data_IF_810332700061
#
_entry.id   IF_810332700061
#
_cell.length_a   1.000
_cell.length_b   1.000
_cell.length_c   1.000
_cell.angle_alpha   90.00
_cell.angle_beta   90.00
_cell.angle_gamma   90.00
#
_symmetry.space_group_name_H-M   'P 1'
#
loop_
_entity.id
_entity.type
_entity.pdbx_description
1 polymer ?
#
# COMPACT_ATOMS: atom_id res chain seq x y z
N UNK A 1 24.16 -28.73 0.65
CA UNK A 1 23.90 -27.81 1.53
C UNK A 1 23.28 -26.07 1.25
N UNK A 2 22.37 -26.15 0.70
CA UNK A 2 21.74 -24.57 0.43
C UNK A 2 21.56 -23.28 0.78
N UNK A 3 22.28 -22.63 1.20
CA UNK A 3 21.53 -21.46 1.93
C UNK A 3 21.06 -20.56 0.92
N UNK A 4 19.84 -19.92 1.35
CA UNK A 4 18.89 -18.62 0.12
C UNK A 4 20.12 -17.42 0.14
N UNK A 5 20.50 -16.51 -0.38
CA UNK A 5 21.26 -15.84 -0.35
C UNK A 5 19.84 -14.88 -0.84
N UNK A 6 18.83 -14.76 0.32
CA UNK A 6 17.70 -13.59 0.08
C UNK A 6 18.02 -12.49 0.62
N UNK A 7 19.36 -12.12 0.75
CA UNK A 7 20.11 -10.06 0.53
C UNK A 7 21.15 -10.79 -0.74
N UNK A 8 21.03 -9.19 -1.11
CA UNK A 8 22.32 -8.75 -2.29
C UNK A 8 24.10 -8.94 -1.57
N UNK A 9 24.47 -9.37 -2.18
CA UNK A 9 25.90 -9.63 -1.67
C UNK A 9 26.50 -8.38 -1.18
N UNK A 10 26.10 -6.98 -0.69
CA UNK A 10 26.41 -5.62 -0.54
C UNK A 10 25.69 -5.28 0.78
N UNK A 11 26.48 -4.37 1.44
CA UNK A 11 26.53 -3.82 3.09
C UNK A 11 25.25 -2.94 2.69
N UNK A 12 24.81 -2.05 0.89
CA UNK A 12 24.23 -1.16 0.71
C UNK A 12 22.94 -1.58 0.46
N UNK A 13 22.51 -2.55 0.06
CA UNK A 13 21.64 -3.40 -0.61
C UNK A 13 20.22 -3.61 0.59
N UNK A 14 21.13 -4.63 1.56
CA UNK A 14 20.10 -4.61 2.88
C UNK A 14 19.67 -3.47 3.81
N UNK A 15 20.33 -2.34 3.59
CA UNK A 15 19.57 -1.03 4.23
C UNK A 15 18.36 -0.76 2.68
N UNK A 16 18.90 -0.46 1.90
CA UNK A 16 18.00 -0.07 0.85
C UNK A 16 16.66 -1.32 1.04
N UNK A 17 16.59 -2.49 1.26
CA UNK A 17 15.75 -3.65 1.07
C UNK A 17 14.99 -2.97 2.52
N UNK A 18 15.28 -3.34 3.40
CA UNK A 18 14.65 -2.93 4.91
C UNK A 18 13.72 -1.85 4.72
N UNK A 19 14.36 -0.86 4.30
CA UNK A 19 13.90 0.85 3.83
C UNK A 19 12.58 0.83 2.92
N UNK A 20 12.63 -0.43 2.00
CA UNK A 20 11.87 -0.39 1.18
C UNK A 20 10.81 -1.19 1.25
N UNK A 21 10.93 -1.88 2.60
CA UNK A 21 9.87 -3.17 3.26
C UNK A 21 9.22 -2.13 4.19
N UNK A 22 9.59 -1.24 4.95
CA UNK A 22 9.17 -0.48 5.90
C UNK A 22 8.63 1.06 5.15
N UNK A 23 9.16 1.26 4.37
CA UNK A 23 8.06 1.94 3.55
C UNK A 23 6.78 1.58 2.80
N UNK A 24 7.01 0.37 2.22
CA UNK A 24 5.71 -0.40 1.62
C UNK A 24 4.89 -0.60 2.87
N UNK A 25 5.46 -1.00 4.27
CA UNK A 25 4.66 -1.16 5.33
C UNK A 25 4.07 0.03 5.90
N UNK A 26 4.73 1.24 5.76
CA UNK A 26 3.83 2.53 6.79
C UNK A 26 2.73 2.70 5.42
N UNK A 27 3.14 2.41 4.05
CA UNK A 27 2.07 3.57 3.16
C UNK A 27 0.93 2.31 3.20
N UNK A 28 1.29 0.94 3.20
CA UNK A 28 0.08 -0.13 2.93
C UNK A 28 -0.57 0.13 4.83
N UNK A 29 0.15 0.16 5.80
CA UNK A 29 -0.82 1.00 7.17
C UNK A 29 -1.36 2.29 6.87
N UNK A 30 -0.97 3.27 6.51
CA UNK A 30 -2.15 4.46 5.97
C UNK A 30 -2.60 4.05 5.13
N UNK A 31 -2.58 4.01 3.80
CA UNK A 31 -3.70 3.34 3.46
C UNK A 31 -4.82 2.37 3.86
N UNK A 32 -4.43 1.58 4.53
CA UNK A 32 -5.79 0.66 5.38
C UNK A 32 -6.20 1.84 6.51
N UNK A 33 -5.43 3.00 6.99
CA UNK A 33 -5.89 3.91 7.99
C UNK A 33 -6.83 4.61 6.94
N UNK A 34 -6.77 4.92 5.99
CA UNK A 34 -7.61 5.94 5.15
C UNK A 34 -9.33 5.24 4.58
N UNK A 35 -9.02 3.50 3.90
CA UNK A 35 -9.74 3.02 3.53
C UNK A 35 -10.91 2.40 4.19
N UNK A 36 -10.12 2.51 5.40
CA UNK A 36 -10.74 2.26 6.67
C UNK A 36 -11.81 3.26 7.41
N UNK A 37 -12.07 4.48 7.40
CA UNK A 37 -12.84 5.75 6.87
C UNK A 37 -13.94 5.58 6.38
N UNK A 38 -13.63 4.54 5.11
CA UNK A 38 -14.63 4.48 4.16
C UNK A 38 -15.21 3.67 4.53
N UNK A 39 -15.11 2.53 5.31
CA UNK A 39 -15.61 1.16 4.99
C UNK A 39 -16.48 1.12 6.60
N UNK A 40 -17.44 0.62 6.58
CA UNK A 40 -18.18 0.46 8.16
C UNK A 40 -17.31 -1.13 8.55
N UNK A 41 -17.26 -1.62 7.73
CA UNK A 41 -16.73 -3.47 8.27
C UNK A 41 -15.12 -3.23 8.79
N UNK A 42 -15.20 -3.79 9.81
CA UNK A 42 -13.65 -3.89 10.98
C UNK A 42 -13.36 -4.75 10.57
N UNK A 43 -12.25 -5.07 9.58
CA UNK A 43 -11.36 -6.02 9.67
C UNK A 43 -9.71 -5.59 9.78
N UNK A 44 -9.46 -6.55 10.62
CA UNK A 44 -8.05 -6.17 11.22
C UNK A 44 -7.02 -6.23 10.19
N UNK A 45 -6.05 -4.50 10.34
CA UNK A 45 -5.10 -4.65 9.23
C UNK A 45 -4.21 -6.12 9.13
N UNK A 46 -4.08 -7.18 10.19
CA UNK A 46 -3.45 -8.46 9.40
C UNK A 46 -4.16 -9.02 8.54
N UNK A 47 -5.48 -9.25 8.68
CA UNK A 47 -6.70 -9.63 8.01
C UNK A 47 -6.47 -8.68 6.67
N UNK A 48 -6.81 -7.82 6.25
CA UNK A 48 -6.46 -7.17 5.47
C UNK A 48 -5.15 -7.25 4.56
N UNK A 49 -4.12 -7.23 4.89
CA UNK A 49 -2.88 -7.18 4.68
C UNK A 49 -2.87 -9.01 3.87
N UNK A 50 -3.21 -9.37 4.34
CA UNK A 50 -3.39 -10.82 3.92
C UNK A 50 -4.12 -11.57 2.97
N UNK A 51 -5.27 -10.23 2.88
CA UNK A 51 -6.13 -10.29 1.65
C UNK A 51 -6.14 -9.60 0.72
N UNK A 52 -5.47 -8.54 0.78
CA UNK A 52 -4.59 -7.91 -0.23
C UNK A 52 -3.48 -8.66 -0.74
N UNK A 53 -2.28 -9.03 0.03
CA UNK A 53 -1.46 -9.81 -0.90
C UNK A 53 -1.82 -11.09 -1.60
N UNK A 54 -3.19 -11.52 -1.42
CA UNK A 54 -3.72 -12.74 -1.64
C UNK A 54 -4.55 -12.76 -2.64
N UNK A 55 -5.06 -11.40 -3.21
CA UNK A 55 -5.83 -10.64 -4.01
C UNK A 55 -7.49 -11.13 -4.23
N UNK A 56 -7.61 -11.55 -2.34
CA UNK A 56 -8.86 -11.81 -2.48
C UNK A 56 -9.23 -10.81 -1.21
N UNK A 57 -9.27 -9.88 -1.80
CA UNK A 57 -9.82 -8.67 -1.12
C UNK A 57 -11.11 -8.45 -1.12
N UNK A 58 -11.98 -8.50 -0.31
CA UNK A 58 -13.34 -8.17 -0.38
C UNK A 58 -14.02 -7.02 -1.07
N UNK A 59 -14.99 -6.81 -1.76
CA UNK A 59 -15.39 -6.15 -2.89
C UNK A 59 -15.66 -4.72 -2.27
N UNK A 60 -16.06 -4.69 -1.14
CA UNK A 60 -16.56 -3.12 -0.43
C UNK A 60 -14.98 -2.24 -0.21
N UNK A 61 -14.05 -3.00 0.19
CA UNK A 61 -12.73 -2.72 0.04
C UNK A 61 -12.26 -2.24 -1.01
N UNK A 62 -12.30 -2.89 -2.51
CA UNK A 62 -11.82 -2.53 -3.42
C UNK A 62 -12.38 -1.30 -4.19
N UNK A 63 -13.86 -1.27 -3.92
CA UNK A 63 -14.66 0.05 -4.26
C UNK A 63 -14.13 0.78 -3.20
N UNK A 64 -13.70 1.11 -2.60
CA UNK A 64 -13.36 2.13 -1.23
C UNK A 64 -12.04 2.45 -1.53
N UNK A 65 -11.21 1.53 -2.10
CA UNK A 65 -10.13 1.78 -2.53
C UNK A 65 -9.94 2.64 -4.18
N UNK A 66 -10.70 2.11 -5.19
CA UNK A 66 -11.13 2.91 -6.34
C UNK A 66 -11.63 4.14 -5.80
N UNK A 67 -12.26 4.60 -5.22
CA UNK A 67 -13.06 5.86 -4.42
C UNK A 67 -11.28 6.51 -4.47
N UNK A 68 -11.15 6.41 -3.16
CA UNK A 68 -9.59 6.66 -2.93
C UNK A 68 -8.52 7.47 -4.17
N UNK A 69 -8.64 6.70 -4.87
CA UNK A 69 -7.73 6.69 -6.10
C UNK A 69 -8.17 7.95 -6.97
N UNK A 70 -9.64 7.77 -7.28
CA UNK A 70 -10.42 8.60 -8.24
C UNK A 70 -10.12 9.88 -6.86
N UNK A 71 -10.35 9.71 -5.47
CA UNK A 71 -9.91 11.38 -4.87
C UNK A 71 -8.52 11.72 -5.28
N UNK A 72 -7.63 10.90 -5.14
CA UNK A 72 -5.92 11.16 -5.37
C UNK A 72 -5.73 11.89 -6.51
N UNK A 73 -6.47 11.37 -8.17
CA UNK A 73 -6.19 11.73 -9.14
C UNK A 73 -6.83 13.25 -9.20
N UNK A 74 -8.11 13.35 -8.96
CA UNK A 74 -8.66 14.54 -8.58
C UNK A 74 -7.78 15.98 -7.93
N UNK A 75 -6.73 15.60 -6.50
CA UNK A 75 -6.08 16.03 -6.02
C UNK A 75 -4.84 16.28 -6.55
N UNK A 76 -4.27 15.28 -7.70
CA UNK A 76 -3.01 15.64 -8.50
C UNK A 76 -3.85 16.34 -9.87
N UNK A 77 -5.05 16.47 -10.31
CA UNK A 77 -5.60 16.92 -11.47
C UNK A 77 -5.68 18.76 -11.04
N UNK A 78 -5.95 18.96 -9.60
CA UNK A 78 -6.25 20.51 -9.14
C UNK A 78 -4.48 20.98 -8.94
N UNK A 79 -3.95 20.16 -8.66
CA UNK A 79 -2.40 20.69 -8.38
C UNK A 79 -1.43 21.23 -9.40
N UNK A 80 -1.81 20.80 -10.73
CA UNK A 80 -1.59 21.15 -11.95
C UNK A 80 -1.23 22.35 -12.59
N UNK A 81 -0.70 23.51 -12.08
CA UNK A 81 -1.03 24.72 -13.07
C UNK A 81 -1.66 24.76 -14.71
N UNK A 82 -2.83 24.91 -14.85
CA UNK A 82 -3.05 24.49 -16.25
C UNK A 82 -2.30 25.50 -16.84
N UNK A 83 -1.28 25.29 -17.25
CA UNK A 83 -0.10 25.80 -18.29
C UNK A 83 -0.93 26.06 -19.61
N UNK A 84 -1.77 27.13 -20.04
CA UNK A 84 -2.07 27.40 -21.01
C UNK A 84 -1.28 28.80 -22.10
#
# INVERSE_FOLDING_TARGET
MNHPILFGNSKKAVFTQLFIALSIFVLLKWFFDQVKKAVRKSISFRSFTRSFLAQTVAVEWLSAVVDFLCHLREYSERDLPVVG
#
